data_IF_325899278600
#
_entry.id   IF_325899278600
#
_cell.length_a   1.000
_cell.length_b   1.000
_cell.length_c   1.000
_cell.angle_alpha   90.00
_cell.angle_beta   90.00
_cell.angle_gamma   90.00
#
_symmetry.space_group_name_H-M   'P 1'
#
loop_
_entity.id
_entity.type
_entity.pdbx_description
1 polymer ?
#
# COMPACT_ATOMS: atom_id res chain seq x y z
N UNK A 1 -16.20 6.05 10.24
CA UNK A 1 -16.77 6.82 9.31
C UNK A 1 -17.88 6.15 8.55
N UNK A 2 -18.27 6.56 7.52
CA UNK A 2 -19.52 6.52 6.86
C UNK A 2 -19.48 5.20 6.20
N UNK A 3 -20.01 4.13 6.38
CA UNK A 3 -20.08 2.89 5.86
C UNK A 3 -21.30 3.03 4.91
N UNK A 4 -21.44 2.17 3.89
CA UNK A 4 -22.55 2.07 2.35
C UNK A 4 -23.67 1.85 3.47
N UNK A 5 -23.79 0.98 4.99
CA UNK A 5 -24.86 1.50 5.44
C UNK A 5 -25.01 2.34 6.08
N UNK A 6 -26.03 3.29 5.90
CA UNK A 6 -26.33 4.53 6.27
C UNK A 6 -26.99 4.46 8.12
N UNK A 7 -27.05 3.66 8.18
CA UNK A 7 -28.10 3.29 9.34
C UNK A 7 -26.69 3.20 10.94
N UNK A 8 -25.96 3.28 10.72
CA UNK A 8 -24.54 3.00 11.81
C UNK A 8 -24.57 4.26 12.33
N UNK A 9 -24.59 4.39 13.91
CA UNK A 9 -24.09 5.37 14.65
C UNK A 9 -22.57 5.56 14.20
N UNK A 10 -22.10 6.62 13.72
CA UNK A 10 -20.73 7.09 13.96
C UNK A 10 -20.08 8.07 14.61
N UNK A 11 -20.97 8.29 15.68
CA UNK A 11 -20.50 9.55 16.84
C UNK A 11 -20.74 11.06 16.11
N UNK A 12 -20.03 11.68 17.04
CA UNK A 12 -20.33 13.35 16.86
C UNK A 12 -19.04 13.59 16.31
N UNK A 13 -17.58 12.74 16.17
CA UNK A 13 -16.91 13.07 15.00
C UNK A 13 -16.83 12.45 13.93
N UNK A 14 -17.38 11.41 13.41
CA UNK A 14 -18.19 11.24 12.24
C UNK A 14 -17.86 11.85 10.89
N UNK A 15 -17.23 10.84 10.08
CA UNK A 15 -16.64 11.57 8.77
C UNK A 15 -17.63 11.43 7.87
N UNK A 16 -18.32 11.99 7.09
CA UNK A 16 -18.91 11.56 6.23
C UNK A 16 -18.78 12.15 4.66
N UNK A 17 -19.11 11.67 3.64
CA UNK A 17 -19.39 12.21 2.21
C UNK A 17 -19.90 13.19 1.92
N UNK A 18 -19.17 14.09 1.46
CA UNK A 18 -20.19 15.56 0.86
C UNK A 18 -20.15 16.36 2.09
N UNK A 19 -19.53 16.53 3.28
CA UNK A 19 -19.53 17.11 4.08
C UNK A 19 -17.94 18.57 3.43
N UNK A 20 -18.82 19.49 3.58
CA UNK A 20 -17.58 21.13 3.58
C UNK A 20 -16.32 20.63 3.84
N UNK A 21 -15.67 21.37 3.39
CA UNK A 21 -14.13 21.75 4.35
C UNK A 21 -14.27 21.63 5.80
N UNK A 22 -15.05 22.80 6.48
CA UNK A 22 -15.14 23.46 7.97
C UNK A 22 -15.69 21.97 8.53
N UNK A 23 -17.06 21.47 8.22
CA UNK A 23 -17.62 20.37 9.17
C UNK A 23 -16.53 19.00 9.17
N UNK A 24 -15.36 19.08 7.96
CA UNK A 24 -14.97 17.77 8.10
C UNK A 24 -13.74 18.14 8.78
N UNK A 25 -12.79 19.22 9.29
CA UNK A 25 -12.36 19.59 10.00
C UNK A 25 -12.45 19.60 11.52
N UNK A 26 -13.29 20.50 11.61
CA UNK A 26 -14.38 20.21 13.08
C UNK A 26 -14.51 18.97 13.60
N UNK A 27 -15.01 18.09 12.64
CA UNK A 27 -15.52 17.17 13.08
C UNK A 27 -14.06 15.68 13.11
N UNK A 28 -13.18 15.80 12.27
CA UNK A 28 -11.92 15.45 12.96
C UNK A 28 -11.10 16.22 14.34
N UNK A 29 -11.35 17.10 14.04
CA UNK A 29 -11.10 17.86 15.53
C UNK A 29 -11.66 16.99 16.82
N UNK A 30 -12.71 17.39 16.66
CA UNK A 30 -13.39 16.45 18.16
C UNK A 30 -13.37 15.30 18.41
N UNK A 31 -12.61 14.74 17.46
CA UNK A 31 -12.03 12.93 17.63
C UNK A 31 -10.30 13.32 18.21
N UNK A 32 -9.92 14.05 17.29
CA UNK A 32 -8.04 13.66 17.89
C UNK A 32 -8.01 14.92 18.73
N UNK A 33 -8.71 15.93 19.42
CA UNK A 33 -8.63 16.64 20.65
C UNK A 33 -8.89 16.07 21.73
N UNK A 34 -9.52 15.50 21.85
CA UNK A 34 -10.21 14.18 22.96
C UNK A 34 -9.21 13.34 23.49
N UNK A 35 -7.98 13.04 22.81
CA UNK A 35 -7.00 12.02 23.38
C UNK A 35 -5.65 12.56 22.90
N UNK A 36 -4.47 12.78 23.75
CA UNK A 36 -2.86 12.74 22.95
C UNK A 36 -2.18 11.41 23.00
N UNK A 37 -1.09 11.93 22.33
CA UNK A 37 -0.01 10.33 22.30
C UNK A 37 -0.13 9.24 20.85
N UNK A 38 -1.07 9.58 19.97
CA UNK A 38 -1.17 9.07 19.08
C UNK A 38 -0.23 9.49 17.97
N UNK A 39 0.38 8.85 16.85
CA UNK A 39 1.02 8.95 15.61
C UNK A 39 0.32 9.04 14.45
N UNK A 40 -0.44 8.62 14.43
CA UNK A 40 -1.50 8.31 12.76
C UNK A 40 -2.86 7.42 13.50
N UNK A 41 -3.69 7.32 12.48
CA UNK A 41 -5.07 7.54 12.64
C UNK A 41 -5.23 6.02 11.65
N UNK A 42 -6.63 5.44 12.33
CA UNK A 42 -6.89 4.27 11.25
C UNK A 42 -8.42 4.45 11.12
N UNK A 43 -9.44 3.70 10.03
CA UNK A 43 -10.30 4.02 10.21
C UNK A 43 -11.03 2.91 10.83
N UNK A 44 -12.26 3.43 11.55
CA UNK A 44 -13.68 2.23 11.91
C UNK A 44 -14.77 2.63 11.02
N UNK A 45 -14.98 1.34 10.87
CA UNK A 45 -15.60 1.22 9.30
C UNK A 45 -15.46 2.01 8.32
N UNK A 46 -16.24 2.94 7.38
CA UNK A 46 -15.23 3.87 6.57
C UNK A 46 -16.08 2.98 4.88
N UNK A 47 -16.74 1.65 5.00
CA UNK A 47 -16.53 1.27 3.70
C UNK A 47 -17.35 2.43 2.51
N UNK A 48 -18.11 3.34 2.51
CA UNK A 48 -18.65 4.42 1.82
C UNK A 48 -17.35 5.48 1.76
N UNK A 49 -16.89 6.02 3.00
CA UNK A 49 -15.81 7.53 2.86
C UNK A 49 -14.83 6.95 2.34
N UNK A 50 -14.29 5.39 2.43
CA UNK A 50 -13.22 5.19 1.98
C UNK A 50 -12.82 5.07 0.32
N UNK A 51 -13.97 5.14 -0.05
CA UNK A 51 -14.29 5.45 -1.76
C UNK A 51 -14.26 6.67 -2.36
N UNK A 52 -14.47 7.73 -1.30
CA UNK A 52 -14.74 9.02 -1.76
C UNK A 52 -13.16 10.01 -2.10
N UNK A 53 -13.20 10.01 -3.37
CA UNK A 53 -11.60 10.45 -3.54
C UNK A 53 -11.43 12.08 -3.21
N UNK A 54 -12.04 12.74 -2.73
CA UNK A 54 -12.85 14.23 -2.72
C UNK A 54 -12.70 14.08 -1.02
N UNK A 55 -13.59 13.62 -0.30
CA UNK A 55 -13.67 13.18 1.44
C UNK A 55 -11.92 12.61 1.72
N UNK A 56 -11.21 11.36 0.97
CA UNK A 56 -10.23 11.34 1.42
C UNK A 56 -9.25 11.81 1.47
N UNK A 57 -9.02 12.62 0.07
CA UNK A 57 -7.81 13.81 -0.02
C UNK A 57 -7.74 14.50 0.76
N UNK A 58 -8.78 15.47 1.30
CA UNK A 58 -8.91 16.07 2.52
C UNK A 58 -8.37 15.44 3.68
N UNK A 59 -9.03 14.24 4.18
CA UNK A 59 -8.40 13.80 5.36
C UNK A 59 -7.29 13.57 4.73
N UNK A 60 -5.83 13.64 4.35
CA UNK A 60 -4.91 13.04 3.84
C UNK A 60 -4.21 14.48 4.00
N UNK A 61 -4.89 15.70 3.57
CA UNK A 61 -3.98 16.65 3.96
C UNK A 61 -4.07 16.99 5.04
N UNK A 62 -5.41 16.94 6.05
CA UNK A 62 -4.87 17.05 7.33
C UNK A 62 -4.10 16.56 8.30
N UNK A 63 -4.20 15.15 7.78
CA UNK A 63 -3.13 14.31 8.07
C UNK A 63 -2.03 14.53 8.06
N UNK A 64 -1.46 15.38 7.13
CA UNK A 64 -0.27 15.58 6.62
C UNK A 64 0.22 16.82 7.48
N UNK A 65 -0.68 18.06 7.74
CA UNK A 65 -0.30 19.46 8.65
C UNK A 65 -0.24 18.75 10.07
N UNK A 66 -1.28 17.59 10.25
CA UNK A 66 -0.69 17.21 11.89
C UNK A 66 0.72 16.39 11.90
N UNK A 67 1.28 15.55 11.06
CA UNK A 67 1.99 15.04 11.14
C UNK A 67 1.81 13.60 11.13
N UNK A 68 1.03 13.14 10.52
CA UNK A 68 0.51 11.84 11.20
C UNK A 68 0.03 10.89 9.99
N UNK A 69 0.51 9.60 9.97
CA UNK A 69 0.21 8.29 9.03
C UNK A 69 -1.22 7.91 9.42
N UNK A 70 -1.61 7.77 7.73
CA UNK A 70 -2.87 6.69 7.91
C UNK A 70 -2.52 5.09 7.94
N UNK A 71 -3.52 4.85 8.60
CA UNK A 71 -3.35 2.72 8.40
C UNK A 71 -4.97 2.17 7.78
N UNK A 72 -5.16 2.08 7.00
CA UNK A 72 -6.67 1.38 6.18
C UNK A 72 -6.73 0.36 6.70
N UNK A 73 -8.11 0.00 7.15
CA UNK A 73 -8.36 -1.06 7.76
C UNK A 73 -9.04 -2.19 6.61
N UNK A 74 -9.22 -1.41 5.00
CA UNK A 74 -9.15 -1.81 4.28
C UNK A 74 -10.87 -3.11 4.66
N UNK A 75 -11.90 -2.15 4.81
CA UNK A 75 -13.46 -2.35 4.89
C UNK A 75 -13.91 -2.49 3.81
N UNK A 76 -13.78 -2.39 2.72
CA UNK A 76 -14.06 -2.11 1.18
C UNK A 76 -12.84 -2.77 0.40
N UNK A 77 -12.66 -3.17 -0.59
CA UNK A 77 -11.58 -3.56 -1.66
C UNK A 77 -11.35 -2.57 -2.95
N UNK A 78 -12.36 -1.72 -2.40
CA UNK A 78 -12.10 -0.30 -3.69
C UNK A 78 -11.96 1.04 -2.63
N UNK A 79 -11.27 0.79 -1.61
CA UNK A 79 -10.95 2.00 -0.80
C UNK A 79 -10.23 2.64 -1.71
N UNK A 80 -9.95 3.90 -1.64
CA UNK A 80 -8.88 4.90 -3.12
C UNK A 80 -7.81 5.18 -1.49
N UNK A 81 -8.14 5.05 0.18
CA UNK A 81 -7.79 5.61 1.07
C UNK A 81 -5.78 5.43 0.78
N UNK A 82 -5.02 4.26 0.44
CA UNK A 82 -3.91 4.44 0.16
C UNK A 82 -3.19 5.15 -0.89
N UNK A 83 -3.89 5.34 -2.13
CA UNK A 83 -3.94 6.14 -3.10
C UNK A 83 -3.72 7.70 -2.79
N UNK A 84 -4.58 7.73 -1.83
CA UNK A 84 -4.88 9.16 -1.42
C UNK A 84 -3.65 9.87 -0.55
N UNK A 85 -3.12 8.48 0.30
CA UNK A 85 -2.10 8.99 1.29
C UNK A 85 -0.93 9.01 0.59
N UNK A 86 -0.28 8.13 -0.40
CA UNK A 86 0.52 8.22 -1.27
C UNK A 86 0.90 9.64 -2.31
N UNK A 87 -0.64 10.11 -2.79
CA UNK A 87 -0.25 10.96 -3.70
C UNK A 87 -0.39 12.75 -2.28
N UNK A 88 -0.63 12.22 -1.37
CA UNK A 88 -0.43 13.55 -0.08
C UNK A 88 0.76 13.34 0.43
N UNK A 89 1.85 12.24 -0.51
CA UNK A 89 2.55 11.94 0.66
C UNK A 89 2.92 11.75 2.20
N UNK A 90 2.11 11.08 2.82
CA UNK A 90 1.88 10.83 3.91
C UNK A 90 2.18 8.78 4.06
N UNK A 91 3.41 8.87 5.19
CA UNK A 91 2.87 7.31 5.35
C UNK A 91 1.69 6.75 5.70
N UNK A 92 2.05 5.39 5.02
CA UNK A 92 0.80 4.80 5.37
C UNK A 92 0.78 3.25 5.32
N UNK A 93 -0.25 2.31 5.81
CA UNK A 93 -0.25 0.95 5.65
C UNK A 93 -1.76 0.52 5.41
N UNK A 94 -2.02 -0.55 4.87
CA UNK A 94 -2.83 -1.19 4.51
C UNK A 94 -3.62 -2.83 5.70
N UNK A 95 -4.22 -2.98 6.05
CA UNK A 95 -4.33 -4.55 6.47
C UNK A 95 -4.52 -5.70 5.03
N UNK A 96 -4.04 -5.98 5.81
CA UNK A 96 -3.54 -7.85 5.29
C UNK A 96 -4.74 -8.90 5.91
N UNK A 97 -4.62 -8.44 6.99
CA UNK A 97 -5.47 -9.73 7.71
C UNK A 97 -6.65 -8.79 8.76
N UNK A 98 -7.79 -9.61 8.87
CA UNK A 98 -8.69 -8.87 10.19
C UNK A 98 -9.02 -10.55 10.42
N UNK A 99 -8.32 -9.86 11.91
CA UNK A 99 -8.52 -11.21 12.68
C UNK A 99 -9.81 -11.82 13.58
N UNK A 100 -10.54 -10.91 13.54
CA UNK A 100 -11.79 -11.19 14.54
C UNK A 100 -13.37 -11.20 13.84
N UNK A 101 -13.33 -10.86 12.34
CA UNK A 101 -14.65 -11.38 12.00
C UNK A 101 -15.71 -11.56 12.23
N UNK A 102 -15.27 -13.27 13.22
CA UNK A 102 -15.73 -13.99 13.36
C UNK A 102 -15.44 -14.19 14.89
N UNK A 103 -16.36 -14.01 15.98
CA UNK A 103 -15.94 -14.40 17.12
C UNK A 103 -15.90 -15.48 17.41
N UNK A 104 -14.75 -16.21 17.69
CA UNK A 104 -14.23 -17.29 17.86
C UNK A 104 -12.76 -17.95 17.69
N UNK A 105 -12.52 -18.69 18.89
CA UNK A 105 -11.06 -18.70 18.87
C UNK A 105 -10.20 -19.29 18.00
N UNK A 106 -10.81 -20.41 17.66
CA UNK A 106 -10.65 -20.86 16.00
C UNK A 106 -10.27 -20.14 14.94
N UNK A 107 -11.41 -19.07 14.40
CA UNK A 107 -11.11 -18.07 13.63
C UNK A 107 -9.38 -17.61 13.60
N UNK A 108 -9.70 -16.78 15.32
CA UNK A 108 -8.86 -15.96 15.38
C UNK A 108 -7.62 -16.79 14.95
N UNK A 109 -7.49 -17.74 15.47
CA UNK A 109 -6.13 -18.53 15.40
C UNK A 109 -5.65 -19.47 13.84
N UNK A 110 -6.80 -18.97 12.81
CA UNK A 110 -6.35 -19.86 11.36
C UNK A 110 -6.02 -18.42 11.13
N UNK A 111 -6.40 -16.99 11.50
CA UNK A 111 -6.20 -16.12 10.90
C UNK A 111 -4.53 -15.61 11.20
N UNK A 112 -4.76 -16.13 12.37
CA UNK A 112 -3.31 -15.50 12.50
C UNK A 112 -2.18 -16.49 12.14
N UNK A 113 -2.54 -17.45 11.65
CA UNK A 113 -1.62 -18.16 10.63
C UNK A 113 -1.87 -17.89 9.43
N UNK A 114 -2.76 -17.02 8.88
CA UNK A 114 -2.59 -16.11 7.85
C UNK A 114 -1.58 -15.35 7.54
N UNK A 115 -1.88 -14.52 8.91
CA UNK A 115 -0.77 -13.12 9.22
C UNK A 115 0.74 -13.91 9.26
N UNK A 116 1.34 -14.82 9.70
CA UNK A 116 2.25 -15.58 9.96
C UNK A 116 2.86 -15.59 8.10
N UNK A 117 1.77 -16.18 7.55
CA UNK A 117 2.03 -16.67 5.83
C UNK A 117 2.44 -15.26 5.25
N UNK A 118 1.52 -14.25 5.18
CA UNK A 118 1.71 -13.04 4.72
C UNK A 118 2.82 -12.54 5.18
N UNK A 119 3.21 -12.43 6.29
CA UNK A 119 4.84 -11.88 6.96
C UNK A 119 6.07 -12.43 6.13
N UNK A 120 6.14 -13.69 6.25
CA UNK A 120 7.14 -14.87 5.34
C UNK A 120 7.14 -14.56 3.92
N UNK A 121 5.96 -14.10 3.33
CA UNK A 121 6.25 -14.07 1.95
C UNK A 121 6.88 -12.52 1.32
N UNK A 122 6.56 -11.13 2.29
CA UNK A 122 6.22 -10.22 1.90
C UNK A 122 7.44 -9.31 2.83
N UNK A 123 7.46 -9.74 3.90
CA UNK A 123 8.83 -9.71 5.14
C UNK A 123 7.96 -8.91 5.65
N UNK A 124 7.21 -8.35 5.92
CA UNK A 124 5.50 -7.85 6.82
C UNK A 124 4.54 -8.60 6.56
N UNK A 125 3.37 -8.02 7.80
CA UNK A 125 2.11 -8.30 7.77
C UNK A 125 1.29 -7.15 8.33
N UNK A 126 0.47 -6.26 8.25
CA UNK A 126 -0.13 -5.93 9.15
C UNK A 126 -1.89 -6.59 9.61
N UNK A 127 -1.93 -7.17 11.13
CA UNK A 127 -3.00 -7.61 11.12
C UNK A 127 -4.10 -6.54 11.95
N UNK A 128 -5.27 -6.57 11.64
CA UNK A 128 -5.91 -5.95 12.71
C UNK A 128 -7.20 -6.40 13.39
N UNK A 129 -7.13 -6.45 14.93
CA UNK A 129 -8.34 -7.24 14.91
C UNK A 129 -9.25 -5.98 16.31
N UNK A 130 -10.28 -6.72 17.37
CA UNK A 130 -10.64 -5.77 18.47
C UNK A 130 -10.56 -6.29 20.08
N UNK A 131 -10.50 -5.83 20.77
CA UNK A 131 -10.35 -6.09 22.15
C UNK A 131 -11.17 -7.10 22.39
N UNK A 132 -11.58 -8.09 21.77
CA UNK A 132 -12.48 -9.09 22.41
C UNK A 132 -11.81 -9.83 23.35
N UNK A 133 -12.69 -10.70 24.21
CA UNK A 133 -11.97 -12.22 24.71
C UNK A 133 -11.37 -13.01 23.84
N UNK A 134 -11.81 -13.56 23.11
CA UNK A 134 -11.29 -14.75 21.60
C UNK A 134 -10.46 -13.97 21.16
N UNK A 135 -10.09 -12.87 20.89
CA UNK A 135 -8.46 -12.05 20.11
C UNK A 135 -7.60 -12.27 21.18
N UNK A 136 -8.00 -11.51 22.44
CA UNK A 136 -7.10 -11.64 23.53
C UNK A 136 -6.52 -12.99 23.87
N UNK A 137 -7.23 -13.88 24.12
CA UNK A 137 -6.85 -15.24 24.63
C UNK A 137 -6.05 -16.28 23.29
N UNK A 138 -6.44 -15.99 21.91
CA UNK A 138 -5.50 -16.41 21.34
C UNK A 138 -4.12 -15.89 20.92
N UNK A 139 -4.45 -14.20 20.92
CA UNK A 139 -3.35 -13.44 20.94
C UNK A 139 -1.95 -13.57 22.17
N UNK A 140 -2.29 -13.87 23.40
CA UNK A 140 -1.45 -14.38 24.49
C UNK A 140 -0.93 -15.80 24.22
N UNK A 141 -1.88 -16.76 23.47
CA UNK A 141 -0.80 -17.99 23.15
C UNK A 141 -0.01 -17.87 21.87
N UNK A 142 -0.70 -16.95 20.75
CA UNK A 142 0.45 -16.27 19.77
C UNK A 142 1.59 -15.94 19.69
N UNK A 143 1.70 -14.89 20.29
CA UNK A 143 2.92 -14.16 20.78
C UNK A 143 4.09 -14.65 21.01
N UNK A 144 3.95 -15.17 22.24
CA UNK A 144 5.49 -16.43 22.32
C UNK A 144 6.20 -17.31 21.45
N UNK A 145 5.45 -17.79 20.51
CA UNK A 145 6.30 -18.33 19.59
C UNK A 145 6.48 -17.91 18.61
N UNK A 146 6.47 -16.08 18.31
CA UNK A 146 7.15 -15.14 17.25
C UNK A 146 8.73 -15.83 17.12
N UNK A 147 9.15 -16.08 17.95
CA UNK A 147 10.60 -15.65 17.77
C UNK A 147 11.21 -16.74 17.18
N UNK A 148 10.57 -17.90 17.90
CA UNK A 148 10.79 -19.58 17.36
C UNK A 148 10.71 -19.39 15.84
N UNK A 149 9.57 -18.86 15.46
CA UNK A 149 9.18 -18.66 13.80
C UNK A 149 10.13 -17.54 13.29
N UNK A 150 11.15 -17.07 13.81
CA UNK A 150 11.55 -15.93 13.28
C UNK A 150 10.47 -14.82 12.60
N UNK A 151 9.62 -14.25 13.74
CA UNK A 151 8.55 -12.89 13.32
C UNK A 151 8.62 -12.37 14.60
N UNK A 152 9.13 -10.83 14.23
CA UNK A 152 9.32 -9.70 14.97
C UNK A 152 7.65 -9.05 15.35
N UNK A 153 7.43 -9.10 16.33
CA UNK A 153 5.97 -8.15 16.41
C UNK A 153 6.40 -6.57 16.75
N UNK A 154 6.33 -5.89 16.02
CA UNK A 154 6.92 -4.42 15.65
C UNK A 154 5.65 -3.52 15.89
N UNK A 155 6.11 -2.16 16.40
CA UNK A 155 4.79 -1.11 15.85
C UNK A 155 4.59 -0.80 14.66
N UNK A 156 3.43 -0.33 14.19
CA UNK A 156 2.97 -0.68 12.89
C UNK A 156 3.85 0.28 11.98
N UNK A 157 4.22 1.74 12.40
CA UNK A 157 5.22 2.52 11.88
C UNK A 157 6.36 2.14 11.95
N UNK A 158 6.85 0.99 12.01
CA UNK A 158 8.19 0.21 11.31
C UNK A 158 7.96 -0.65 9.75
N UNK A 159 6.29 -0.51 9.85
CA UNK A 159 5.85 -1.29 8.53
C UNK A 159 5.73 0.09 7.52
N UNK A 160 5.61 1.21 7.88
CA UNK A 160 4.92 2.01 6.94
C UNK A 160 5.35 2.13 5.40
N UNK A 161 4.30 2.29 4.82
CA UNK A 161 4.47 2.37 3.27
C UNK A 161 5.05 4.24 3.49
N UNK A 162 6.37 5.06 2.67
CA UNK A 162 6.45 6.14 2.90
C UNK A 162 7.13 6.59 1.20
N UNK A 163 5.47 7.42 0.93
CA UNK A 163 5.40 7.62 -0.64
C UNK A 163 7.08 8.43 0.00
N UNK A 164 8.04 7.94 -1.35
CA UNK A 164 8.99 8.70 -1.56
C UNK A 164 8.42 10.51 -2.66
N UNK A 165 8.90 11.29 -1.89
CA UNK A 165 9.32 12.62 -2.78
C UNK A 165 9.80 12.23 -3.80
N UNK A 166 9.28 12.05 -4.73
CA UNK A 166 10.17 12.29 -5.82
C UNK A 166 10.93 13.03 -6.08
N UNK A 167 12.18 13.12 -5.60
CA UNK A 167 13.35 13.79 -6.23
C UNK A 167 12.93 14.86 -7.60
N UNK A 168 12.66 15.66 -7.82
CA UNK A 168 12.85 16.22 -8.70
C UNK A 168 13.50 15.51 -10.22
N UNK A 169 12.67 15.36 -11.16
CA UNK A 169 13.64 15.29 -12.04
C UNK A 169 15.10 15.49 -12.58
N UNK A 170 15.82 14.60 -12.64
CA UNK A 170 17.61 14.81 -12.85
C UNK A 170 17.37 15.73 -14.19
N UNK A 171 17.59 16.94 -14.25
CA UNK A 171 17.87 17.48 -15.60
C UNK A 171 18.14 16.45 -16.32
N UNK A 172 17.29 16.60 -18.03
CA UNK A 172 18.05 15.69 -18.88
C UNK A 172 19.27 16.18 -19.28
N UNK A 173 20.28 14.81 -19.64
CA UNK A 173 21.25 14.48 -19.90
C UNK A 173 21.63 15.61 -21.36
N UNK A 174 21.07 16.81 -21.37
CA UNK A 174 21.63 17.65 -22.62
C UNK A 174 22.40 18.57 -22.85
N UNK A 175 23.02 18.71 -21.96
CA UNK A 175 24.21 19.65 -21.69
C UNK A 175 25.40 19.26 -21.52
N UNK A 176 25.97 18.28 -22.20
CA UNK A 176 27.67 17.79 -22.60
C UNK A 176 28.22 18.92 -23.19
N UNK A 177 28.82 20.07 -22.63
CA UNK A 177 29.59 20.81 -23.07
C UNK A 177 30.30 20.20 -24.18
N UNK A 178 30.41 20.76 -25.48
CA UNK A 178 31.08 20.57 -26.47
C UNK A 178 32.83 20.88 -26.10
N UNK A 179 33.49 20.39 -25.42
CA UNK A 179 34.96 20.12 -26.07
C UNK A 179 35.29 20.02 -27.19
N UNK A 180 35.87 21.15 -28.16
CA UNK A 180 36.31 20.06 -29.21
C UNK A 180 38.13 20.03 -28.93
N UNK A 181 38.34 18.74 -29.65
CA UNK A 181 40.02 18.68 -29.70
C UNK A 181 40.37 19.18 -30.78
N UNK A 182 41.74 20.04 -30.57
CA UNK A 182 42.31 20.76 -31.26
C UNK A 182 43.03 19.12 -32.66
N UNK A 183 43.39 19.83 -33.45
CA UNK A 183 43.72 19.14 -34.60
C UNK A 183 45.08 18.78 -34.31
N UNK A 184 45.87 17.93 -34.39
CA UNK A 184 47.00 16.96 -34.35
C UNK A 184 47.02 15.83 -35.65
N UNK A 185 47.17 16.48 -36.80
CA UNK A 185 47.87 15.49 -38.34
C UNK A 185 48.39 14.32 -38.00
N UNK A 186 47.79 13.41 -38.25
CA UNK A 186 48.73 12.25 -38.65
C UNK A 186 48.49 11.40 -39.61
N UNK A 187 49.01 11.13 -40.72
CA UNK A 187 48.48 10.53 -42.45
C UNK A 187 48.70 8.47 -41.94
N UNK A 188 47.65 8.12 -42.69
CA UNK A 188 48.27 6.86 -43.05
C UNK A 188 47.40 5.20 -42.86
N UNK A 189 47.13 4.51 -44.07
CA UNK A 189 46.63 3.32 -43.83
C UNK A 189 44.89 2.73 -43.81
N UNK A 190 44.59 2.60 -45.09
CA UNK A 190 43.22 1.68 -45.18
C UNK A 190 43.89 -0.09 -44.82
N UNK A 191 43.01 -0.47 -43.94
CA UNK A 191 43.15 -1.92 -43.87
C UNK A 191 41.50 -2.18 -43.72
N UNK A 192 41.50 -3.20 -45.25
CA UNK A 192 39.96 -4.14 -44.90
C UNK A 192 39.83 -5.09 -44.04
N UNK A 193 38.76 -5.20 -43.54
CA UNK A 193 38.44 -6.40 -42.42
C UNK A 193 37.62 -7.69 -43.11
N UNK A 194 38.45 -8.75 -43.73
CA UNK A 194 38.03 -9.61 -44.52
C UNK A 194 36.13 -10.28 -43.71
N UNK A 195 35.29 -11.03 -45.21
CA UNK A 195 34.52 -11.02 -45.12
C UNK A 195 33.69 -12.38 -44.01
N UNK A 196 35.07 -12.95 -43.16
CA UNK A 196 34.68 -14.07 -42.27
C UNK A 196 33.91 -13.94 -40.70
N UNK A 197 33.70 -12.96 -40.37
CA UNK A 197 32.88 -11.94 -38.88
C UNK A 197 31.59 -11.23 -39.46
N UNK A 198 30.60 -12.02 -40.09
CA UNK A 198 29.22 -11.76 -39.87
C UNK A 198 28.65 -12.73 -38.87
N UNK A 199 27.72 -12.41 -37.78
CA UNK A 199 26.75 -13.41 -36.61
C UNK A 199 26.13 -13.64 -37.51
N UNK A 200 25.18 -14.69 -37.59
CA UNK A 200 24.12 -15.36 -38.24
C UNK A 200 22.80 -15.03 -37.32
N UNK A 201 21.97 -13.99 -38.04
CA UNK A 201 20.65 -13.78 -37.17
C UNK A 201 19.79 -14.67 -37.64
N UNK A 202 19.65 -15.46 -37.23
CA UNK A 202 18.41 -16.71 -36.82
C UNK A 202 18.11 -16.42 -35.16
N UNK A 203 17.77 -15.68 -35.04
CA UNK A 203 16.72 -15.81 -33.77
C UNK A 203 15.47 -16.41 -33.75
N UNK A 204 14.52 -17.30 -33.35
CA UNK A 204 13.81 -17.97 -33.80
C UNK A 204 12.78 -17.22 -32.56
N UNK A 205 11.66 -16.85 -33.25
CA UNK A 205 10.32 -16.18 -32.54
C UNK A 205 9.79 -16.54 -31.40
N UNK A 206 9.05 -15.56 -30.25
CA UNK A 206 8.75 -16.35 -29.14
C UNK A 206 7.53 -16.75 -29.18
N UNK A 207 6.82 -18.18 -28.77
CA UNK A 207 5.57 -18.43 -29.41
C UNK A 207 4.84 -17.63 -28.00
N UNK A 208 3.47 -17.03 -28.55
CA UNK A 208 3.07 -16.44 -27.59
C UNK A 208 2.00 -17.49 -26.88
N UNK A 209 1.57 -17.64 -25.38
CA UNK A 209 0.71 -18.69 -24.53
C UNK A 209 -0.60 -17.73 -24.88
N UNK A 210 -1.53 -18.61 -24.96
CA UNK A 210 -2.92 -18.45 -25.08
C UNK A 210 -3.76 -18.81 -24.39
N UNK A 211 -4.49 -18.77 -23.41
CA UNK A 211 -5.29 -18.99 -22.34
C UNK A 211 -6.00 -19.93 -23.30
N UNK A 212 -6.76 -21.53 -22.69
CA UNK A 212 -7.62 -22.50 -22.75
C UNK A 212 -8.94 -21.62 -22.36
N UNK A 213 -9.78 -21.62 -24.16
CA UNK A 213 -11.26 -21.57 -22.98
C UNK A 213 -12.18 -22.51 -22.79
N UNK A 214 -12.89 -22.60 -21.43
CA UNK A 214 -13.38 -23.71 -20.57
C UNK A 214 -14.74 -24.31 -21.74
N UNK A 215 -14.62 -26.01 -21.53
CA UNK A 215 -15.43 -26.33 -22.10
C UNK A 215 -16.63 -26.52 -22.23
N UNK A 216 -17.70 -26.31 -23.42
CA UNK A 216 -19.62 -26.32 -23.54
C UNK A 216 -19.42 -27.85 -22.90
N UNK A 217 -20.46 -27.82 -22.06
CA UNK A 217 -21.24 -28.68 -21.21
C UNK A 217 -22.16 -28.65 -22.24
N UNK A 218 -22.59 -30.26 -22.33
CA UNK A 218 -23.95 -30.49 -23.39
C UNK A 218 -24.89 -30.72 -22.34
N UNK A 219 -26.25 -29.77 -23.28
CA UNK A 219 -27.70 -30.09 -22.48
C UNK A 219 -28.53 -31.60 -22.70
N UNK A 220 -28.82 -32.05 -21.95
CA UNK A 220 -30.75 -33.08 -22.19
C UNK A 220 -31.43 -32.01 -21.26
#
# INVERSE_FOLDING_TARGET
>A
MEAMNGSANIGPGGLVSGMDHAAFENAFGLMTDSFEGYEGINNHMGSRLTQDKDAMARLMQILKKRGLYFVDSKTIDTSVAARQAAAAGIPYAERDVFLDHQDTEAFVAAALVKTEAVAKRRGYAVAIGHPKDHTINALKRWIPTLKAKGIELVPVKAVLTVPQANAATPPSSAEVIAVQPETQKTEDAEEAVPEKFRPDLSLPTPQIWLPEQPAQSPAP
#
